data_IF_822496970648
#
_entry.id   IF_822496970648
#
_cell.length_a   1.000
_cell.length_b   1.000
_cell.length_c   1.000
_cell.angle_alpha   90.00
_cell.angle_beta   90.00
_cell.angle_gamma   90.00
#
_symmetry.space_group_name_H-M   'P 1'
#
loop_
_entity.id
_entity.type
_entity.pdbx_description
1 polymer ?
#
# COMPACT_ATOMS: atom_id res chain seq x y z
N UNK A 1 -0.50 -3.53 -8.23
CA UNK A 1 -1.92 -3.23 -7.93
C UNK A 1 -1.58 -1.68 -8.93
N UNK A 2 -2.56 -1.05 -9.16
CA UNK A 2 -2.12 0.07 -10.06
C UNK A 2 -1.90 1.28 -9.18
N UNK A 3 -2.65 1.23 -7.71
CA UNK A 3 -2.60 2.30 -7.14
C UNK A 3 -3.02 2.27 -5.85
N UNK A 4 -2.79 2.83 -4.82
CA UNK A 4 -3.05 2.52 -3.59
C UNK A 4 -3.47 3.75 -2.61
N UNK A 5 -4.33 4.09 -2.07
CA UNK A 5 -5.03 5.29 -1.11
C UNK A 5 -4.41 5.07 0.15
N UNK A 6 -4.39 6.10 0.82
CA UNK A 6 -4.38 7.17 2.03
C UNK A 6 -5.17 8.03 1.93
N UNK A 7 -5.62 8.34 3.39
CA UNK A 7 -6.28 9.85 3.87
C UNK A 7 -4.54 10.48 4.43
N UNK A 8 -5.11 11.96 3.44
CA UNK A 8 -4.40 12.86 3.88
C UNK A 8 -5.41 13.88 4.77
N UNK A 9 -4.61 14.45 5.63
CA UNK A 9 -5.54 15.49 6.99
C UNK A 9 -4.89 16.89 6.59
N UNK A 10 -4.08 17.23 5.90
CA UNK A 10 -3.05 18.62 5.49
C UNK A 10 -4.13 20.09 5.48
N UNK A 11 -5.81 19.17 5.11
CA UNK A 11 -6.43 20.52 5.53
C UNK A 11 -7.16 20.90 6.68
N UNK A 12 -6.72 19.76 7.60
CA UNK A 12 -7.48 19.59 8.92
C UNK A 12 -9.01 18.29 8.47
N UNK A 13 -8.81 17.87 7.84
CA UNK A 13 -10.67 17.32 7.31
C UNK A 13 -9.26 15.99 6.40
N UNK A 14 -9.85 14.67 6.85
CA UNK A 14 -9.38 13.55 5.91
C UNK A 14 -10.06 13.63 4.32
N UNK A 15 -8.65 13.64 3.40
CA UNK A 15 -8.91 13.43 2.38
C UNK A 15 -8.58 12.61 1.37
N UNK A 16 -9.08 11.50 0.44
CA UNK A 16 -8.70 10.03 0.37
C UNK A 16 -7.40 10.88 -0.65
N UNK A 17 -6.13 10.27 -1.00
CA UNK A 17 -5.19 10.48 -1.93
C UNK A 17 -5.28 9.44 -2.43
N UNK A 18 -4.59 9.44 -4.08
CA UNK A 18 -4.37 8.49 -4.67
C UNK A 18 -2.92 8.27 -5.20
N UNK A 19 -2.08 7.25 -4.72
CA UNK A 19 -0.76 7.56 -4.92
C UNK A 19 -0.45 6.24 -6.20
N UNK A 20 0.33 6.47 -6.92
CA UNK A 20 0.61 5.23 -8.16
C UNK A 20 2.38 5.62 -8.55
N UNK A 21 2.97 4.53 -9.66
CA UNK A 21 3.58 4.77 -9.81
C UNK A 21 4.21 6.21 -10.88
N UNK A 22 5.14 7.27 -11.14
CA UNK A 22 4.74 8.40 -11.56
C UNK A 22 4.88 7.92 -13.47
N UNK A 23 5.46 6.67 -14.06
CA UNK A 23 5.58 5.88 -14.81
C UNK A 23 3.90 5.11 -15.72
N UNK A 24 3.23 5.38 -14.54
CA UNK A 24 2.15 4.69 -14.83
C UNK A 24 2.11 3.00 -14.93
N UNK A 25 3.19 2.81 -14.07
CA UNK A 25 3.74 1.32 -14.24
C UNK A 25 2.52 0.84 -13.11
N UNK A 26 2.43 -0.84 -12.93
CA UNK A 26 1.55 -0.96 -11.56
C UNK A 26 3.09 -1.09 -10.50
N UNK A 27 2.39 -0.87 -9.35
CA UNK A 27 3.38 -1.34 -8.21
C UNK A 27 2.95 -2.29 -7.65
N UNK A 28 4.22 -3.14 -7.50
CA UNK A 28 4.71 -4.63 -6.48
C UNK A 28 4.35 -4.29 -5.13
N UNK A 29 3.49 -4.99 -4.20
CA UNK A 29 3.47 -4.58 -3.11
C UNK A 29 3.58 -5.84 -2.24
N UNK A 30 5.03 -5.75 -1.02
CA UNK A 30 5.32 -7.09 -0.63
C UNK A 30 4.40 -7.54 0.44
N UNK A 31 4.26 -8.62 0.66
CA UNK A 31 2.91 -9.29 1.00
C UNK A 31 3.01 -10.91 1.92
N UNK A 32 2.57 -11.05 2.84
CA UNK A 32 3.37 -12.59 3.50
C UNK A 32 1.75 -12.93 3.29
N UNK A 33 1.82 -14.57 3.17
CA UNK A 33 0.29 -15.62 3.54
C UNK A 33 0.57 -16.32 4.45
N UNK A 34 -0.45 -17.19 4.80
CA UNK A 34 -0.57 -18.04 5.72
C UNK A 34 -2.05 -18.66 5.43
N UNK A 35 -1.88 -19.95 5.84
CA UNK A 35 -2.49 -21.21 4.70
C UNK A 35 -3.00 -21.98 6.92
N UNK A 36 -4.01 -21.64 7.26
CA UNK A 36 -4.30 -22.22 8.42
C UNK A 36 -5.31 -23.89 8.09
N UNK A 37 -4.83 -24.88 7.79
CA UNK A 37 -5.93 -26.19 7.70
C UNK A 37 -7.34 -26.13 8.68
N UNK A 38 -7.55 -25.70 10.01
CA UNK A 38 -8.30 -25.39 10.71
C UNK A 38 -8.69 -24.36 10.74
N UNK A 39 -9.59 -23.77 10.21
CA UNK A 39 -9.42 -22.03 10.68
C UNK A 39 -10.91 -21.64 11.65
N UNK A 40 -11.41 -21.06 12.02
CA UNK A 40 -13.01 -20.71 12.38
C UNK A 40 -13.74 -21.40 11.75
N UNK A 41 -14.47 -22.28 12.41
CA UNK A 41 -15.63 -23.19 12.29
C UNK A 41 -15.23 -24.34 11.48
N UNK A 42 -13.77 -24.74 11.93
CA UNK A 42 -13.09 -25.59 11.23
C UNK A 42 -12.63 -25.95 9.76
N UNK A 43 -12.84 -24.93 8.97
CA UNK A 43 -12.65 -24.74 7.78
C UNK A 43 -11.30 -24.48 6.98
N UNK A 44 -11.09 -24.89 5.95
CA UNK A 44 -9.33 -24.09 5.99
C UNK A 44 -9.63 -22.65 5.32
N UNK A 45 -8.30 -22.07 6.03
CA UNK A 45 -8.19 -20.64 5.59
C UNK A 45 -7.05 -19.88 5.21
N UNK A 46 -7.10 -19.49 3.99
CA UNK A 46 -6.03 -18.70 3.56
C UNK A 46 -6.30 -16.89 4.24
N UNK A 47 -4.78 -16.63 4.54
CA UNK A 47 -5.00 -15.01 4.75
C UNK A 47 -3.65 -14.69 4.34
N UNK A 48 -3.91 -13.53 4.21
CA UNK A 48 -2.45 -12.12 3.75
C UNK A 48 -2.40 -10.80 4.35
N UNK A 49 -1.35 -10.99 4.54
CA UNK A 49 -1.07 -8.95 5.28
C UNK A 49 0.24 -8.40 4.00
N UNK A 50 -0.20 -7.22 3.96
CA UNK A 50 0.91 -6.39 3.27
C UNK A 50 1.67 -5.89 3.87
N UNK A 51 2.91 -6.23 4.29
CA UNK A 51 4.00 -5.41 5.32
C UNK A 51 4.64 -3.70 5.21
N UNK A 52 4.27 -3.54 5.83
CA UNK A 52 4.55 -2.19 5.95
C UNK A 52 5.95 -1.45 6.86
N UNK A 53 6.53 -0.59 6.65
CA UNK A 53 7.84 0.58 7.50
C UNK A 53 7.37 1.46 8.04
N UNK A 54 8.07 2.18 8.86
CA UNK A 54 8.03 4.05 8.96
C UNK A 54 8.39 4.67 7.78
N UNK A 55 7.55 5.70 7.72
CA UNK A 55 7.47 6.40 6.54
C UNK A 55 7.50 8.11 7.15
N UNK A 56 7.98 8.36 8.43
CA UNK A 56 8.38 9.40 8.82
C UNK A 56 8.98 10.21 8.45
N UNK A 57 10.08 9.65 7.66
CA UNK A 57 11.01 10.99 6.98
C UNK A 57 10.54 10.70 5.36
N UNK A 58 9.68 9.93 4.98
CA UNK A 58 9.48 9.84 3.44
C UNK A 58 8.48 11.00 2.83
N UNK A 59 9.29 12.17 1.99
CA UNK A 59 8.74 13.12 1.69
C UNK A 59 7.09 12.96 1.21
N UNK A 60 6.99 12.19 0.66
CA UNK A 60 5.12 11.99 0.28
C UNK A 60 4.73 11.33 1.36
N UNK A 61 4.80 10.06 1.82
CA UNK A 61 4.24 9.35 2.70
C UNK A 61 3.91 9.99 4.35
N UNK A 62 5.05 10.74 4.64
CA UNK A 62 5.07 11.34 5.59
C UNK A 62 3.38 12.64 5.47
N UNK A 63 3.23 12.76 4.32
CA UNK A 63 1.94 13.95 4.29
C UNK A 63 0.78 13.50 4.87
N UNK A 64 0.73 11.55 4.84
CA UNK A 64 -0.25 10.73 4.66
C UNK A 64 -0.65 10.61 6.50
N UNK A 65 -2.33 10.40 6.39
CA UNK A 65 -2.31 10.00 8.15
C UNK A 65 -2.35 11.51 8.78
N UNK A 66 -2.52 10.99 9.77
CA UNK A 66 -3.06 12.12 11.13
C UNK A 66 -1.77 12.59 11.54
N UNK A 67 -1.38 14.21 11.69
CA UNK A 67 -0.24 14.70 12.07
C UNK A 67 0.89 14.15 13.47
N UNK A 68 -0.27 13.19 13.87
CA UNK A 68 0.18 12.68 15.27
C UNK A 68 0.56 11.56 15.05
N UNK A 69 -0.11 10.45 14.19
CA UNK A 69 -0.11 9.38 13.81
C UNK A 69 1.87 9.44 13.50
N UNK A 70 2.28 7.65 13.70
CA UNK A 70 3.29 7.03 13.44
C UNK A 70 3.27 7.14 12.03
N UNK A 71 3.99 7.82 11.14
CA UNK A 71 3.57 7.15 9.10
C UNK A 71 4.57 5.89 8.92
N UNK A 72 3.48 5.55 8.34
CA UNK A 72 3.76 4.13 7.45
C UNK A 72 3.08 3.69 6.22
N UNK A 73 4.41 3.67 5.24
CA UNK A 73 4.14 3.23 4.15
C UNK A 73 3.98 1.49 3.89
N UNK A 74 3.59 1.40 2.49
CA UNK A 74 3.83 -0.25 2.22
C UNK A 74 4.85 -0.75 1.62
N UNK A 75 5.80 -1.68 2.01
CA UNK A 75 7.05 -2.01 1.17
C UNK A 75 6.51 -2.36 -0.65
N UNK A 76 6.89 -1.43 -1.47
CA UNK A 76 7.12 -1.52 -2.80
C UNK A 76 8.42 -1.62 -3.09
N UNK A 77 7.97 -3.08 -4.16
CA UNK A 77 9.39 -3.66 -4.55
C UNK A 77 9.45 -2.99 -6.07
N UNK A 78 10.98 -3.20 -6.35
CA UNK A 78 11.01 -3.13 -8.04
C UNK A 78 10.32 -4.29 -8.92
N UNK A 79 10.41 -4.24 -9.62
CA UNK A 79 10.35 -5.73 -10.82
C UNK A 79 11.15 -6.28 -11.01
N UNK A 80 12.43 -5.69 -10.57
CA UNK A 80 13.59 -7.14 -10.54
C UNK A 80 13.90 -7.72 -8.99
N UNK A 81 13.15 -7.56 -8.09
CA UNK A 81 13.07 -7.97 -6.79
C UNK A 81 11.83 -8.84 -6.98
N UNK A 82 10.84 -9.14 -7.83
CA UNK A 82 9.67 -9.41 -7.63
C UNK A 82 10.23 -11.24 -6.90
N UNK A 83 10.86 -11.66 -8.21
CA UNK A 83 10.92 -13.43 -8.10
C UNK A 83 12.13 -13.64 -6.83
N UNK A 84 12.99 -12.86 -6.06
CA UNK A 84 14.18 -12.83 -5.19
C UNK A 84 13.07 -12.43 -4.30
N UNK A 85 11.98 -11.70 -4.12
CA UNK A 85 10.88 -11.39 -2.76
C UNK A 85 10.21 -12.96 -2.90
N UNK A 86 9.83 -13.62 -3.86
CA UNK A 86 8.97 -14.84 -3.67
C UNK A 86 9.87 -15.97 -3.16
N UNK A 87 11.12 -16.34 -3.53
CA UNK A 87 11.97 -17.16 -3.15
C UNK A 87 12.61 -17.26 -1.91
N UNK A 88 12.56 -16.06 -0.83
CA UNK A 88 13.84 -15.75 -0.38
C UNK A 88 13.10 -16.12 0.79
N UNK A 89 14.16 -16.68 1.82
CA UNK A 89 13.68 -17.46 3.02
C UNK A 89 13.26 -16.32 4.44
N UNK A 90 12.37 -16.63 5.02
CA UNK A 90 11.80 -15.67 6.24
C UNK A 90 12.92 -14.52 6.41
N UNK A 91 13.76 -15.40 6.87
CA UNK A 91 15.03 -14.41 7.67
C UNK A 91 15.44 -13.04 6.98
N UNK A 92 15.49 -14.00 5.27
CA UNK A 92 16.24 -12.63 4.52
C UNK A 92 14.84 -11.55 4.37
N UNK A 93 13.43 -11.52 4.52
CA UNK A 93 12.70 -10.79 4.34
C UNK A 93 13.40 -9.45 4.62
N UNK A 94 13.39 -8.72 5.52
CA UNK A 94 14.05 -7.40 5.98
C UNK A 94 14.93 -7.14 5.21
N UNK A 95 15.78 -7.86 4.56
CA UNK A 95 16.54 -7.19 3.20
C UNK A 95 15.70 -6.41 2.14
N UNK A 96 14.65 -6.53 1.89
CA UNK A 96 13.43 -5.87 1.06
C UNK A 96 13.24 -4.53 1.50
N UNK A 97 13.16 -4.33 2.81
CA UNK A 97 11.83 -3.37 4.00
C UNK A 97 13.26 -1.77 3.42
N UNK A 98 12.69 -1.40 2.27
CA UNK A 98 12.85 -0.07 2.65
C UNK A 98 12.13 1.02 1.69
N UNK A 99 12.18 2.18 1.88
CA UNK A 99 11.39 3.19 1.21
C UNK A 99 11.59 3.15 -0.29
N UNK A 100 10.14 3.24 -0.98
CA UNK A 100 10.09 3.05 -2.63
C UNK A 100 10.38 4.91 -2.47
N UNK A 101 11.59 5.38 -3.38
CA UNK A 101 11.48 6.32 -3.57
C UNK A 101 10.62 7.35 -3.73
N UNK A 102 10.77 8.54 -3.59
CA UNK A 102 9.14 9.69 -3.21
C UNK A 102 9.02 10.00 -4.84
N UNK A 103 10.49 9.99 -5.54
CA UNK A 103 10.22 11.17 -7.13
C UNK A 103 9.67 9.54 -7.76
N UNK A 104 9.43 8.27 -7.72
CA UNK A 104 8.84 7.50 -8.42
C UNK A 104 7.81 7.02 -7.94
N UNK A 105 7.18 7.79 -7.48
CA UNK A 105 5.49 7.84 -7.28
C UNK A 105 4.98 9.05 -7.56
N UNK A 106 3.70 9.44 -7.65
CA UNK A 106 3.12 10.55 -7.83
C UNK A 106 1.41 10.51 -7.30
N UNK A 107 1.40 11.43 -6.50
CA UNK A 107 0.21 11.20 -5.85
C UNK A 107 -0.97 12.41 -5.80
N UNK A 108 -2.35 12.19 -6.16
CA UNK A 108 -3.43 13.42 -6.28
C UNK A 108 -4.45 13.37 -5.43
N UNK A 109 -4.89 14.37 -4.57
CA UNK A 109 -6.49 14.06 -3.75
C UNK A 109 -7.16 13.32 -4.69
N UNK A 110 -8.11 12.44 -4.27
CA UNK A 110 -9.17 11.37 -5.03
C UNK A 110 -10.38 11.37 -4.29
N UNK A 111 -11.06 12.53 -3.86
CA UNK A 111 -12.61 11.78 -2.64
C UNK A 111 -13.11 11.28 -3.38
N UNK A 112 -13.78 10.64 -2.42
CA UNK A 112 -14.94 9.49 -2.54
C UNK A 112 -16.25 10.53 -2.81
N UNK A 113 -17.44 9.76 -3.21
CA UNK A 113 -18.34 9.88 -3.12
C UNK A 113 -18.99 11.07 -3.87
N UNK A 114 -17.95 11.48 -5.14
CA UNK A 114 -18.73 12.43 -6.34
C UNK A 114 -19.04 11.45 -7.68
N UNK A 115 -19.87 11.16 -7.91
CA UNK A 115 -20.76 10.17 -8.48
C UNK A 115 -20.62 10.82 -9.83
N UNK A 116 -20.19 10.37 -11.12
CA UNK A 116 -19.76 10.79 -12.11
C UNK A 116 -21.44 10.21 -12.92
N UNK A 117 -22.32 11.10 -13.67
CA UNK A 117 -23.26 10.41 -14.46
C UNK A 117 -23.76 9.20 -14.53
N UNK A 118 -23.62 8.81 -13.43
CA UNK A 118 -24.57 7.07 -13.35
C UNK A 118 -23.85 6.29 -13.36
N UNK A 119 -22.64 6.56 -13.05
CA UNK A 119 -21.46 6.03 -12.90
C UNK A 119 -21.25 5.02 -11.48
N UNK A 120 -22.35 5.09 -10.82
CA UNK A 120 -22.78 4.27 -9.86
C UNK A 120 -21.65 2.87 -9.79
N UNK A 121 -20.29 3.07 -9.97
CA UNK A 121 -19.30 2.18 -10.14
C UNK A 121 -19.79 1.09 -8.55
N UNK A 122 -19.66 -0.46 -9.05
CA UNK A 122 -20.06 -1.02 -7.98
C UNK A 122 -18.83 -1.48 -6.96
N UNK A 123 -17.84 -0.66 -7.40
CA UNK A 123 -16.22 -0.53 -6.73
C UNK A 123 -16.24 0.64 -5.57
N UNK A 124 -17.24 1.66 -5.73
CA UNK A 124 -16.62 2.40 -4.75
C UNK A 124 -17.46 2.44 -4.05
#
# INVERSE_FOLDING_TARGET
VASIFEPCYETGKAVRWEIAAADGAPLGLAGIWKHKQHGPNGLPLLSFSMLTINADDHPLMKRMHKLDDEKRMVVILDPHQYDDWLHCPPEDAPDFFAQYPAEKLAAKPAPKGVKQGGQGSLLD
#
